data_IF_045898477227
#
_entry.id   IF_045898477227
#
_cell.length_a   1.000
_cell.length_b   1.000
_cell.length_c   1.000
_cell.angle_alpha   90.00
_cell.angle_beta   90.00
_cell.angle_gamma   90.00
#
_symmetry.space_group_name_H-M   'P 1'
#
loop_
_entity.id
_entity.type
_entity.pdbx_description
1 polymer ?
#
# COMPACT_ATOMS: atom_id res chain seq x y z
N UNK A 1 -5.07 15.58 -13.76
CA UNK A 1 -4.08 14.90 -13.00
C UNK A 1 -2.69 15.55 -13.50
N UNK A 2 -2.01 14.99 -12.31
CA UNK A 2 -0.71 15.28 -12.08
C UNK A 2 0.31 14.37 -13.12
N UNK A 3 0.89 15.09 -13.98
CA UNK A 3 1.67 14.52 -14.86
C UNK A 3 3.20 14.63 -15.08
N UNK A 4 4.47 13.38 -15.20
CA UNK A 4 5.82 13.75 -14.82
C UNK A 4 6.37 12.94 -16.39
N UNK A 5 7.20 13.88 -17.33
CA UNK A 5 7.53 13.35 -18.21
C UNK A 5 6.50 12.56 -19.38
N UNK A 6 5.33 13.33 -19.46
CA UNK A 6 4.12 13.10 -20.41
C UNK A 6 3.41 11.64 -19.39
N UNK A 7 3.78 11.22 -18.40
CA UNK A 7 3.24 9.78 -17.68
C UNK A 7 1.98 10.30 -16.91
N UNK A 8 1.18 10.25 -16.52
CA UNK A 8 0.16 10.66 -15.83
C UNK A 8 -0.52 9.31 -14.51
N UNK A 9 0.06 8.01 -14.80
CA UNK A 9 0.00 7.15 -13.98
C UNK A 9 1.49 6.15 -13.88
N UNK A 10 1.29 6.12 -12.48
CA UNK A 10 2.88 5.29 -12.42
C UNK A 10 2.85 4.19 -11.62
N UNK A 11 3.43 3.08 -11.63
CA UNK A 11 3.81 1.82 -10.92
C UNK A 11 4.44 1.71 -9.54
N UNK A 12 3.25 1.41 -8.80
CA UNK A 12 4.22 1.05 -7.10
C UNK A 12 3.87 -0.18 -6.67
N UNK A 13 5.24 -0.23 -6.11
CA UNK A 13 5.15 -1.70 -5.14
C UNK A 13 5.48 -1.38 -3.75
N UNK A 14 4.93 -1.92 -2.69
CA UNK A 14 5.16 -1.93 -1.52
C UNK A 14 5.20 -2.89 -0.62
N UNK A 15 6.08 -3.63 -0.04
CA UNK A 15 6.14 -4.55 0.55
C UNK A 15 6.15 -4.60 2.20
N UNK A 16 5.10 -4.97 2.44
CA UNK A 16 4.96 -4.31 4.11
C UNK A 16 5.83 -5.91 4.93
N UNK A 17 6.24 -5.63 6.09
CA UNK A 17 6.52 -6.24 6.95
C UNK A 17 5.40 -6.42 8.20
N UNK A 18 6.03 -7.45 8.53
CA UNK A 18 5.18 -8.13 9.84
C UNK A 18 5.56 -9.03 10.43
N UNK A 19 5.93 -9.69 11.66
CA UNK A 19 6.16 -10.67 12.50
C UNK A 19 5.50 -12.30 11.82
N UNK A 20 6.04 -13.50 12.02
CA UNK A 20 5.41 -14.78 11.33
C UNK A 20 3.91 -15.00 12.25
N UNK A 21 3.78 -14.28 13.34
CA UNK A 21 2.06 -14.61 13.93
C UNK A 21 1.71 -13.46 13.75
N UNK A 22 2.11 -12.20 12.61
CA UNK A 22 1.16 -11.36 12.12
C UNK A 22 0.58 -10.43 13.05
N UNK A 23 1.66 -10.23 14.31
CA UNK A 23 1.20 -8.89 15.53
C UNK A 23 0.90 -7.29 14.68
N UNK A 24 1.43 -7.21 13.58
CA UNK A 24 0.81 -5.93 12.92
C UNK A 24 -0.70 -5.77 12.59
N UNK A 25 -0.67 -6.88 11.73
CA UNK A 25 -1.78 -7.49 11.21
C UNK A 25 -2.87 -7.36 12.15
N UNK A 26 -2.81 -8.48 13.09
CA UNK A 26 -3.64 -8.64 14.29
C UNK A 26 -3.89 -7.21 15.41
N UNK A 27 -3.22 -6.45 15.36
CA UNK A 27 -3.50 -4.80 15.70
C UNK A 27 -4.20 -4.17 15.08
N UNK A 28 -3.81 -4.61 13.46
CA UNK A 28 -5.07 -3.65 12.74
C UNK A 28 -6.02 -3.97 12.83
N UNK A 29 -6.91 -5.34 12.90
CA UNK A 29 -7.81 -5.86 12.65
C UNK A 29 -8.43 -5.80 13.95
N UNK A 30 -7.73 -5.77 15.08
CA UNK A 30 -8.87 -5.56 15.90
C UNK A 30 -8.56 -4.42 16.41
N UNK A 31 -8.43 -3.35 15.32
CA UNK A 31 -8.33 -1.66 15.63
C UNK A 31 -8.04 -1.22 17.02
N UNK A 32 -6.46 -1.91 17.73
CA UNK A 32 -5.92 -1.64 18.57
C UNK A 32 -5.40 -0.42 18.74
N UNK A 33 -5.47 0.19 20.20
CA UNK A 33 -4.72 1.44 20.53
C UNK A 33 -4.06 2.48 19.83
N UNK A 34 -2.94 1.05 20.12
CA UNK A 34 -1.26 1.12 19.71
C UNK A 34 -0.89 -0.26 18.90
N UNK A 35 -0.83 0.84 17.25
CA UNK A 35 -0.52 -0.33 16.32
C UNK A 35 0.33 0.11 15.08
N UNK A 36 0.47 -0.48 14.51
CA UNK A 36 2.05 0.47 13.47
C UNK A 36 1.38 -0.53 12.20
N UNK A 37 2.39 -0.24 11.08
CA UNK A 37 2.23 -0.63 9.60
C UNK A 37 3.33 -0.18 9.19
N UNK A 38 4.57 -0.82 9.45
CA UNK A 38 5.93 -1.04 8.56
C UNK A 38 5.80 -1.59 6.93
N UNK A 39 6.16 -0.64 5.99
CA UNK A 39 6.59 -1.06 4.40
C UNK A 39 7.97 -0.34 3.75
N UNK A 40 8.32 -0.95 2.58
CA UNK A 40 8.87 0.18 1.54
C UNK A 40 7.97 0.11 0.59
N UNK A 41 8.46 1.21 0.04
CA UNK A 41 8.18 1.45 -1.18
C UNK A 41 9.03 2.08 -2.18
N UNK A 42 8.54 1.45 -3.37
CA UNK A 42 9.38 1.83 -4.38
C UNK A 42 8.51 2.35 -6.01
N UNK A 43 8.80 2.97 -6.44
CA UNK A 43 8.37 4.12 -7.74
C UNK A 43 9.21 2.96 -8.66
N UNK A 44 7.93 2.25 -9.30
CA UNK A 44 9.25 0.75 -10.14
C UNK A 44 9.31 2.06 -11.58
N UNK A 45 10.82 1.54 -11.78
CA UNK A 45 11.17 1.87 -12.70
C UNK A 45 11.60 3.34 -12.29
N UNK A 46 12.16 4.17 -11.34
CA UNK A 46 13.16 4.94 -10.54
C UNK A 46 13.87 4.32 -9.59
N UNK A 47 15.14 5.13 -9.22
CA UNK A 47 15.79 4.56 -8.56
C UNK A 47 15.12 5.17 -6.86
N UNK A 48 13.66 5.26 -6.84
CA UNK A 48 13.34 6.26 -5.68
C UNK A 48 12.50 5.24 -4.50
N UNK A 49 13.07 4.79 -3.26
CA UNK A 49 12.38 4.30 -2.63
C UNK A 49 12.15 4.57 -1.14
N UNK A 50 11.41 4.38 -0.36
CA UNK A 50 11.38 5.17 1.02
C UNK A 50 10.88 3.80 1.51
N UNK A 51 11.53 3.72 3.28
CA UNK A 51 10.98 2.79 4.20
C UNK A 51 9.74 3.80 5.16
N UNK A 52 8.70 3.09 5.26
CA UNK A 52 7.58 4.32 5.91
C UNK A 52 6.81 3.27 6.89
N UNK A 53 7.31 3.94 7.61
CA UNK A 53 6.51 3.79 9.46
C UNK A 53 4.85 4.71 9.46
N UNK A 54 4.01 3.83 9.70
CA UNK A 54 2.54 4.00 10.15
C UNK A 54 2.23 3.59 11.42
N UNK A 55 1.90 4.77 12.47
CA UNK A 55 2.14 4.32 13.61
C UNK A 55 0.76 5.01 14.27
N UNK A 56 0.21 4.74 15.55
CA UNK A 56 -0.91 5.15 16.28
C UNK A 56 -0.85 4.55 17.36
N UNK A 57 -0.29 5.45 18.23
CA UNK A 57 0.02 5.53 19.89
C UNK A 57 -1.31 5.97 20.67
N UNK A 58 -1.13 5.27 21.57
CA UNK A 58 -2.32 5.59 22.92
C UNK A 58 -3.25 6.33 22.83
N UNK A 59 -2.74 8.07 22.70
CA UNK A 59 -3.72 9.16 22.47
C UNK A 59 -4.56 9.35 20.47
N UNK A 60 -4.54 8.13 20.28
CA UNK A 60 -4.83 8.10 19.00
C UNK A 60 -4.37 9.11 18.09
N UNK A 61 -3.25 9.77 17.76
CA UNK A 61 -2.74 10.27 16.83
C UNK A 61 -1.78 9.28 16.05
N UNK A 62 -2.10 9.47 15.10
CA UNK A 62 -1.76 8.84 13.42
C UNK A 62 -0.37 9.69 12.86
N UNK A 63 0.70 8.81 13.09
CA UNK A 63 2.21 9.58 12.55
C UNK A 63 2.32 8.70 11.32
N UNK A 64 2.68 9.64 10.46
CA UNK A 64 3.30 8.94 9.36
C UNK A 64 4.78 9.24 9.30
N UNK A 65 6.06 8.76 9.31
CA UNK A 65 7.31 8.84 9.15
C UNK A 65 7.84 8.39 8.04
N UNK A 66 9.21 8.63 7.17
CA UNK A 66 9.49 7.81 6.06
C UNK A 66 11.36 8.03 6.41
N UNK A 67 11.56 7.51 6.14
CA UNK A 67 13.32 7.87 5.46
C UNK A 67 13.59 7.24 4.17
N UNK A 68 14.35 7.91 3.25
CA UNK A 68 15.22 7.24 2.64
C UNK A 68 15.49 5.86 1.99
N UNK A 69 15.30 5.29 1.11
CA UNK A 69 15.57 3.54 1.24
C UNK A 69 15.96 3.35 -0.39
N UNK A 70 17.39 2.45 -0.17
CA UNK A 70 18.00 1.60 -1.72
C UNK A 70 16.13 0.94 -2.63
N UNK A 71 16.08 1.10 -3.52
CA UNK A 71 15.45 -0.26 -4.09
C UNK A 71 15.84 -1.58 -4.34
N UNK A 72 16.61 -1.70 -4.21
CA UNK A 72 17.56 -3.35 -3.82
C UNK A 72 17.39 -3.81 -2.25
N UNK A 73 17.05 -2.91 -1.47
CA UNK A 73 16.73 -3.59 0.07
C UNK A 73 14.86 -3.51 0.28
N UNK A 74 14.45 -3.41 -0.76
CA UNK A 74 13.15 -2.59 -0.39
C UNK A 74 12.03 -4.41 0.12
N UNK A 75 12.83 -5.10 0.19
CA UNK A 75 12.14 -6.33 0.35
C UNK A 75 12.99 -7.15 1.71
N UNK A 76 13.68 -6.59 1.94
CA UNK A 76 14.19 -6.52 3.82
C UNK A 76 14.59 -5.25 4.49
N UNK A 77 14.84 -5.80 6.03
CA UNK A 77 15.53 -4.96 6.82
C UNK A 77 16.94 -4.36 6.93
N UNK A 78 17.70 -3.25 6.52
CA UNK A 78 19.21 -2.93 6.93
C UNK A 78 19.12 -2.23 8.10
N UNK A 79 20.26 -2.61 8.61
CA UNK A 79 20.35 -2.03 10.16
C UNK A 79 19.60 -0.69 10.33
N UNK A 80 20.08 -0.08 9.32
CA UNK A 80 19.20 1.37 9.42
C UNK A 80 18.29 1.43 9.97
N UNK A 81 17.27 0.89 8.76
CA UNK A 81 16.01 0.41 9.02
C UNK A 81 15.42 -0.24 10.07
N UNK A 82 15.98 -1.41 10.58
CA UNK A 82 15.73 -1.77 11.94
C UNK A 82 15.93 -0.91 12.74
N UNK A 83 16.84 0.05 13.31
CA UNK A 83 16.83 1.12 14.25
C UNK A 83 15.97 1.93 14.01
N UNK A 84 15.75 2.73 12.65
CA UNK A 84 13.97 3.81 12.61
C UNK A 84 12.85 2.53 13.38
N UNK A 85 12.79 1.91 12.95
CA UNK A 85 11.72 0.97 13.38
C UNK A 85 11.39 0.62 14.92
N UNK A 86 12.80 -0.08 15.50
CA UNK A 86 12.69 0.33 17.30
C UNK A 86 12.23 1.19 17.63
N UNK A 87 12.76 2.11 16.87
CA UNK A 87 12.73 3.89 17.54
C UNK A 87 11.13 4.52 17.40
N UNK A 88 10.52 4.02 16.30
CA UNK A 88 9.11 4.30 16.05
C UNK A 88 7.97 3.38 16.75
N UNK A 89 8.50 2.32 17.58
CA UNK A 89 7.77 1.09 17.97
C UNK A 89 8.23 1.90 19.52
N UNK A 90 8.95 2.13 20.11
CA UNK A 90 9.28 2.28 21.19
C UNK A 90 8.65 3.64 21.31
N UNK A 91 8.73 4.81 20.69
CA UNK A 91 7.99 5.97 20.69
C UNK A 91 5.96 6.13 20.52
N UNK A 92 5.69 4.73 20.13
CA UNK A 92 4.46 4.10 20.91
C UNK A 92 4.23 3.19 21.74
N UNK A 93 5.03 2.99 22.92
CA UNK A 93 5.11 1.78 23.97
C UNK A 93 4.96 0.39 23.06
N UNK A 94 4.98 0.41 21.94
CA UNK A 94 5.40 -1.44 21.60
C UNK A 94 6.81 -1.68 21.82
N UNK A 95 6.89 -2.55 22.04
CA UNK A 95 8.55 -3.32 22.12
C UNK A 95 9.21 -3.10 20.94
N UNK A 96 10.32 -2.55 21.09
CA UNK A 96 11.57 -2.40 19.79
C UNK A 96 11.55 -3.66 19.19
N UNK A 97 11.83 -4.76 20.72
CA UNK A 97 12.36 -6.10 19.83
C UNK A 97 11.71 -6.86 18.87
N UNK A 98 10.12 -6.37 19.05
CA UNK A 98 9.70 -7.23 17.71
C UNK A 98 10.03 -6.87 16.30
N UNK A 99 11.55 -6.09 16.08
CA UNK A 99 11.88 -5.40 14.87
C UNK A 99 12.56 -6.65 14.41
N UNK A 100 13.25 -7.21 14.96
CA UNK A 100 14.06 -8.60 15.15
C UNK A 100 13.39 -10.09 14.40
N UNK A 101 12.23 -9.74 14.71
CA UNK A 101 11.12 -10.58 14.16
C UNK A 101 10.26 -10.59 12.80
N UNK A 102 10.39 -9.26 12.40
CA UNK A 102 9.70 -8.88 11.10
C UNK A 102 10.58 -8.88 9.79
N UNK A 103 9.79 -9.31 9.26
CA UNK A 103 9.99 -10.04 7.65
C UNK A 103 8.70 -9.52 6.58
N UNK A 104 9.42 -9.45 5.47
CA UNK A 104 8.26 -9.33 4.30
C UNK A 104 7.15 -10.31 4.52
N UNK A 105 5.97 -10.00 4.21
CA UNK A 105 4.45 -10.61 4.64
C UNK A 105 3.83 -10.57 3.69
N UNK A 106 3.90 -9.59 2.97
CA UNK A 106 2.66 -9.11 1.94
C UNK A 106 2.90 -7.72 0.71
N UNK A 107 3.43 -8.13 -0.39
CA UNK A 107 3.22 -7.00 -1.57
C UNK A 107 2.38 -6.84 -2.24
N UNK A 108 2.36 -5.67 -2.15
CA UNK A 108 1.03 -4.85 -3.20
C UNK A 108 1.90 -4.15 -4.06
N UNK A 109 1.35 -4.51 -5.39
CA UNK A 109 1.42 -3.85 -6.69
C UNK A 109 -0.01 -2.63 -7.29
N UNK A 110 0.51 -2.03 -7.97
CA UNK A 110 -0.64 -1.17 -8.33
C UNK A 110 -0.59 0.02 -9.20
N UNK A 111 -0.98 0.47 -10.52
CA UNK A 111 -0.99 1.70 -11.01
C UNK A 111 -1.87 2.74 -10.50
N UNK A 112 -0.88 3.96 -10.21
CA UNK A 112 -1.53 5.00 -9.41
C UNK A 112 -1.53 6.51 -10.26
N UNK A 113 -2.49 7.01 -10.53
CA UNK A 113 -2.73 8.24 -10.97
C UNK A 113 -3.18 9.15 -9.73
N UNK A 114 -2.76 10.54 -9.72
CA UNK A 114 -2.91 11.81 -8.95
C UNK A 114 -3.66 12.78 -9.26
N UNK A 115 -4.88 12.76 -9.00
CA UNK A 115 -5.24 14.29 -9.35
C UNK A 115 -5.42 15.57 -7.76
N UNK A 116 -5.57 16.62 -8.81
CA UNK A 116 -4.83 17.76 -7.54
C UNK A 116 -6.30 18.54 -8.63
N UNK A 117 -7.05 19.06 -7.71
CA UNK A 117 -8.49 20.06 -7.54
C UNK A 117 -7.68 21.09 -7.50
N UNK A 118 -8.74 22.15 -8.09
CA UNK A 118 -8.42 24.02 -7.96
C UNK A 118 -8.27 24.28 -6.40
N UNK A 119 -9.08 23.45 -5.34
CA UNK A 119 -9.62 23.93 -4.44
C UNK A 119 -8.26 23.24 -3.48
N UNK A 120 -7.28 22.64 -4.21
CA UNK A 120 -5.99 22.02 -3.10
C UNK A 120 -6.25 20.68 -2.74
N UNK A 121 -7.70 20.24 -3.28
CA UNK A 121 -7.56 19.01 -2.69
C UNK A 121 -7.00 17.63 -3.81
N UNK A 122 -6.45 16.62 -2.93
CA UNK A 122 -5.88 15.40 -3.88
C UNK A 122 -6.70 14.20 -3.75
N UNK A 123 -6.56 13.59 -4.92
CA UNK A 123 -7.11 12.33 -4.96
C UNK A 123 -5.85 11.51 -5.48
N UNK A 124 -6.27 10.25 -5.13
CA UNK A 124 -5.48 9.38 -5.85
C UNK A 124 -6.22 7.90 -6.61
N UNK A 125 -6.02 7.62 -7.59
CA UNK A 125 -6.86 6.60 -8.22
C UNK A 125 -5.69 5.10 -8.52
N UNK A 126 -6.05 3.79 -7.76
CA UNK A 126 -4.89 3.20 -7.71
C UNK A 126 -5.93 1.75 -8.40
N UNK A 127 -5.11 1.41 -9.46
CA UNK A 127 -5.69 0.27 -10.86
C UNK A 127 -5.07 -0.48 -10.43
N UNK A 128 -5.26 -1.62 -11.52
CA UNK A 128 -4.53 -2.82 -11.50
C UNK A 128 -3.95 -3.43 -10.26
N UNK A 129 -5.07 -3.66 -9.43
CA UNK A 129 -4.74 -4.05 -8.04
C UNK A 129 -4.01 -5.55 -8.04
N UNK A 130 -2.86 -5.60 -6.90
CA UNK A 130 -2.93 -7.18 -6.58
C UNK A 130 -2.02 -6.55 -5.68
N UNK A 131 -1.75 -8.42 -4.66
CA UNK A 131 -1.52 -8.60 -3.51
C UNK A 131 -0.86 -9.66 -3.67
N UNK A 132 0.65 -9.77 -3.19
CA UNK A 132 0.94 -11.29 -2.69
C UNK A 132 1.98 -11.32 -1.69
N UNK A 133 1.39 -12.85 -1.31
CA UNK A 133 1.88 -13.14 0.19
C UNK A 133 3.26 -13.46 0.52
N UNK A 134 3.85 -13.94 1.08
CA UNK A 134 5.04 -14.51 1.03
C UNK A 134 5.25 -16.01 0.76
N UNK A 135 4.19 -16.55 0.62
CA UNK A 135 4.42 -18.02 -0.04
C UNK A 135 4.21 -17.61 -1.39
N UNK A 136 4.29 -16.88 -2.15
CA UNK A 136 3.91 -16.47 -3.49
C UNK A 136 2.54 -16.45 -4.26
N UNK A 137 1.55 -16.36 -3.12
CA UNK A 137 -0.26 -16.75 -3.52
C UNK A 137 0.02 -14.89 -3.75
N UNK A 138 -0.62 -14.97 -5.42
CA UNK A 138 -1.29 -13.56 -5.75
C UNK A 138 -2.54 -13.76 -5.45
N UNK A 139 -3.06 -12.57 -5.25
CA UNK A 139 -4.78 -12.08 -5.42
C UNK A 139 -4.43 -10.85 -6.43
N UNK A 140 -5.55 -10.67 -7.53
CA UNK A 140 -5.68 -9.42 -7.69
C UNK A 140 -7.07 -9.47 -7.93
N UNK A 141 -7.65 -8.05 -7.98
CA UNK A 141 -8.95 -7.65 -8.35
C UNK A 141 -8.91 -6.80 -9.37
N UNK A 142 -9.72 -7.68 -10.22
CA UNK A 142 -10.18 -6.58 -11.66
C UNK A 142 -11.10 -6.12 -11.80
N UNK A 143 -10.95 -4.77 -12.34
CA UNK A 143 -12.21 -4.18 -12.71
C UNK A 143 -13.01 -3.45 -11.71
N UNK A 144 -11.69 -3.29 -10.25
CA UNK A 144 -11.84 -2.61 -9.15
C UNK A 144 -10.62 -1.38 -9.22
N UNK A 145 -11.43 -0.25 -8.81
CA UNK A 145 -10.60 1.08 -8.36
C UNK A 145 -10.14 1.33 -6.46
N UNK A 146 -9.22 1.54 -6.23
CA UNK A 146 -9.09 2.47 -4.93
C UNK A 146 -8.67 4.05 -5.26
N UNK A 147 -10.40 4.72 -4.65
CA UNK A 147 -10.13 5.62 -4.69
C UNK A 147 -9.42 6.47 -2.72
N UNK A 148 -8.48 7.21 -3.21
CA UNK A 148 -8.06 8.09 -1.66
C UNK A 148 -8.36 9.21 -1.93
N UNK A 149 -9.24 10.20 -1.59
CA UNK A 149 -9.19 11.59 -1.48
C UNK A 149 -8.51 11.99 -0.19
N UNK A 150 -7.78 13.13 -0.27
CA UNK A 150 -7.34 13.33 1.01
C UNK A 150 -8.00 15.06 1.32
N UNK A 151 -8.43 15.66 2.47
CA UNK A 151 -9.24 17.13 1.99
C UNK A 151 -8.64 17.60 3.83
N UNK A 152 -8.33 18.41 4.15
CA UNK A 152 -7.62 19.25 4.82
C UNK A 152 -8.87 19.75 6.00
N UNK A 153 -10.40 19.96 5.47
CA UNK A 153 -11.34 19.78 6.18
C UNK A 153 -12.55 19.27 5.82
N UNK A 154 -13.87 19.82 5.98
CA UNK A 154 -15.29 18.96 4.83
C UNK A 154 -14.59 18.25 4.12
N UNK A 155 -16.08 17.49 3.01
CA UNK A 155 -15.78 16.72 1.89
C UNK A 155 -15.78 17.56 0.78
N UNK A 156 -14.55 17.05 0.12
CA UNK A 156 -14.42 17.68 -1.31
C UNK A 156 -15.18 18.21 -2.47
N UNK A 157 -15.21 18.18 -3.46
CA UNK A 157 -15.56 18.65 -4.51
C UNK A 157 -15.47 16.46 -5.31
N UNK A 158 -14.50 16.21 -4.92
CA UNK A 158 -14.38 15.01 -5.12
C UNK A 158 -15.28 14.16 -4.50
N UNK A 159 -15.68 14.16 -3.48
CA UNK A 159 -16.31 13.12 -2.21
C UNK A 159 -17.58 13.29 -2.86
N UNK A 160 -17.88 14.50 -3.18
CA UNK A 160 -19.40 15.17 -3.40
C UNK A 160 -19.97 14.40 -4.22
N UNK A 161 -19.21 14.37 -5.56
CA UNK A 161 -19.25 13.45 -6.70
C UNK A 161 -19.13 12.07 -6.39
N UNK A 162 -18.22 11.56 -6.18
CA UNK A 162 -18.33 9.96 -5.74
C UNK A 162 -19.72 9.71 -4.88
N UNK A 163 -20.18 10.91 -3.94
CA UNK A 163 -21.15 10.32 -3.61
C UNK A 163 -22.52 10.34 -4.21
N UNK A 164 -22.76 11.67 -4.92
CA UNK A 164 -23.73 11.95 -6.27
C UNK A 164 -23.98 10.39 -6.84
N UNK A 165 -22.98 10.21 -7.24
CA UNK A 165 -22.64 8.33 -8.03
C UNK A 165 -22.94 7.62 -7.37
N UNK A 166 -23.36 7.42 -6.08
CA UNK A 166 -23.92 6.54 -5.30
C UNK A 166 -22.72 5.61 -4.79
N UNK A 167 -21.18 6.15 -5.02
CA UNK A 167 -19.80 5.86 -4.10
C UNK A 167 -19.87 6.28 -3.12
N UNK A 168 -20.01 5.18 -2.34
CA UNK A 168 -19.52 5.97 -0.39
C UNK A 168 -18.03 4.99 0.06
N UNK A 169 -17.58 6.07 1.20
CA UNK A 169 -16.12 5.79 1.76
C UNK A 169 -16.25 4.86 2.26
N UNK A 170 -14.99 3.64 2.13
CA UNK A 170 -15.01 2.68 3.12
C UNK A 170 -13.73 2.46 3.37
N UNK A 171 -13.86 1.38 4.83
CA UNK A 171 -12.44 1.59 5.42
C UNK A 171 -11.63 -0.03 4.90
N UNK A 172 -11.02 0.72 3.73
CA UNK A 172 -9.87 -0.42 3.23
C UNK A 172 -8.68 0.02 3.98
N UNK A 173 -7.74 -0.92 3.97
CA UNK A 173 -6.66 -0.97 4.16
C UNK A 173 -6.07 -2.13 3.22
N UNK A 174 -4.68 -1.83 1.71
CA UNK A 174 -4.41 -2.48 1.11
C UNK A 174 -3.39 -3.89 2.05
N UNK A 175 -2.73 -3.41 3.19
CA UNK A 175 -2.28 -4.34 3.98
C UNK A 175 -3.34 -5.50 4.62
N UNK A 176 -3.92 -4.67 5.41
CA UNK A 176 -4.74 -5.67 6.08
C UNK A 176 -6.40 -6.40 5.06
N UNK A 177 -7.03 -5.34 4.36
CA UNK A 177 -7.92 -6.54 3.11
C UNK A 177 -7.04 -7.30 2.76
N UNK A 178 -5.78 -6.96 2.40
CA UNK A 178 -5.46 -7.80 1.27
C UNK A 178 -4.63 -9.08 2.06
N UNK A 179 -4.27 -9.20 3.69
CA UNK A 179 -3.51 -9.93 3.89
C UNK A 179 -5.00 -10.91 4.24
N UNK A 180 -6.08 -10.10 4.82
CA UNK A 180 -7.20 -11.17 5.06
C UNK A 180 -8.25 -11.48 4.08
N UNK A 181 -8.23 -11.57 2.81
CA UNK A 181 -8.14 -12.02 1.88
C UNK A 181 -7.50 -12.96 1.20
N UNK A 182 -6.01 -13.34 1.57
CA UNK A 182 -5.41 -13.91 0.79
C UNK A 182 -5.50 -15.10 2.47
N UNK A 183 -5.71 -14.51 3.46
CA UNK A 183 -5.73 -15.95 4.55
C UNK A 183 -7.09 -15.35 5.00
N UNK A 184 -8.15 -16.70 4.86
CA UNK A 184 -9.81 -16.27 5.58
C UNK A 184 -9.77 -16.69 6.55
N UNK A 185 -8.62 -17.64 7.49
CA UNK A 185 -8.37 -18.60 8.58
C UNK A 185 -8.49 -16.98 9.33
N UNK A 186 -7.95 -15.37 9.09
CA UNK A 186 -7.39 -14.81 10.07
C UNK A 186 -9.02 -13.69 10.63
N UNK A 187 -8.72 -13.37 11.70
CA UNK A 187 -9.82 -12.47 12.30
C UNK A 187 -10.14 -11.40 10.97
N UNK A 188 -11.35 -11.07 10.57
CA UNK A 188 -11.07 -9.69 9.53
C UNK A 188 -12.45 -9.21 9.44
N UNK A 189 -13.03 -9.01 10.45
CA UNK A 189 -14.62 -8.47 11.14
C UNK A 189 -15.03 -7.04 10.36
N UNK A 190 -13.56 -6.66 10.81
CA UNK A 190 -12.97 -4.88 10.45
C UNK A 190 -13.60 -4.75 8.62
N UNK A 191 -13.16 -5.69 7.48
CA UNK A 191 -13.20 -5.85 6.02
C UNK A 191 -14.17 -6.86 5.71
N UNK A 192 -15.28 -7.19 6.55
CA UNK A 192 -16.31 -8.16 6.38
C UNK A 192 -16.89 -8.01 5.00
N UNK A 193 -17.75 -6.64 5.24
CA UNK A 193 -17.91 -5.75 4.25
C UNK A 193 -17.22 -5.67 2.86
N UNK A 194 -16.27 -5.26 2.82
CA UNK A 194 -15.29 -5.82 1.33
C UNK A 194 -14.86 -6.86 1.01
N UNK A 195 -14.36 -7.90 2.24
CA UNK A 195 -14.62 -9.02 1.27
C UNK A 195 -15.79 -9.80 0.70
N UNK A 196 -16.83 -9.42 1.37
CA UNK A 196 -17.67 -10.34 0.71
C UNK A 196 -18.79 -9.42 -0.43
N UNK A 197 -18.56 -8.19 -0.91
CA UNK A 197 -18.34 -7.21 -1.52
C UNK A 197 -17.11 -7.35 -2.99
N UNK A 198 -16.34 -5.92 -3.08
CA UNK A 198 -15.61 -5.81 -3.64
C UNK A 198 -14.46 -7.28 -4.53
N UNK A 199 -13.93 -7.77 -2.87
CA UNK A 199 -13.16 -8.78 -2.47
C UNK A 199 -13.98 -10.71 -3.45
N UNK A 200 -14.99 -10.38 -3.09
CA UNK A 200 -15.80 -11.73 -3.64
C UNK A 200 -15.32 -12.44 -5.23
N UNK A 201 -15.16 -11.13 -5.70
CA UNK A 201 -14.61 -11.50 -7.24
C UNK A 201 -12.76 -11.48 -7.81
N UNK A 202 -12.37 -11.42 -6.13
CA UNK A 202 -10.65 -11.77 -6.67
C UNK A 202 -10.12 -12.89 -7.08
N UNK A 203 -9.77 -12.70 -8.24
CA UNK A 203 -8.92 -14.05 -8.71
C UNK A 203 -7.65 -14.51 -7.74
N UNK A 204 -7.52 -15.32 -7.18
CA UNK A 204 -6.42 -15.79 -6.72
C UNK A 204 -5.68 -17.06 -7.33
N UNK A 205 -4.25 -16.65 -7.57
CA UNK A 205 -3.62 -18.02 -8.44
C UNK A 205 -1.93 -18.49 -7.67
N UNK A 206 -2.32 -19.82 -7.53
CA UNK A 206 -0.68 -19.88 -6.57
C UNK A 206 0.42 -19.47 -7.47
N UNK A 207 0.26 -18.55 -8.44
CA UNK A 207 1.82 -18.11 -9.74
C UNK A 207 2.43 -17.13 -9.31
N UNK A 208 3.31 -16.50 -8.80
CA UNK A 208 3.31 -14.76 -8.81
C UNK A 208 3.33 -13.89 -10.26
N UNK A 209 2.68 -13.34 -9.92
CA UNK A 209 2.67 -12.02 -11.17
C UNK A 209 3.99 -12.08 -11.89
N UNK A 210 4.47 -12.66 -13.46
CA UNK A 210 5.47 -12.26 -13.67
C UNK A 210 5.54 -10.76 -14.11
N UNK A 211 6.66 -10.15 -14.02
CA UNK A 211 7.02 -8.82 -13.94
C UNK A 211 6.80 -8.13 -15.20
N UNK A 212 5.81 -7.05 -14.86
CA UNK A 212 5.41 -6.45 -16.19
C UNK A 212 6.29 -5.68 -17.61
N UNK A 213 6.53 -6.96 -18.50
CA UNK A 213 7.34 -6.75 -19.64
C UNK A 213 6.85 -4.76 -19.98
N UNK A 214 7.72 -3.74 -19.06
CA UNK A 214 7.69 -2.69 -20.08
C UNK A 214 8.69 -3.27 -21.17
N UNK A 215 8.45 -3.29 -22.34
CA UNK A 215 9.41 -3.52 -23.18
C UNK A 215 9.86 -2.03 -23.47
N UNK A 216 10.72 -1.19 -23.53
CA UNK A 216 11.79 -0.26 -24.14
C UNK A 216 11.24 -0.27 -25.68
N UNK A 217 10.30 0.57 -26.19
CA UNK A 217 10.24 1.29 -27.11
C UNK A 217 11.36 1.65 -28.26
N UNK A 218 12.55 1.03 -28.94
CA UNK A 218 13.50 1.44 -29.18
C UNK A 218 13.05 2.19 -30.61
N UNK A 219 12.91 3.73 -30.30
CA UNK A 219 13.00 4.78 -31.50
C UNK A 219 14.37 4.29 -32.55
N UNK A 220 14.36 4.06 -33.16
CA UNK A 220 15.51 3.66 -34.12
C UNK A 220 14.80 5.08 -35.26
N UNK A 221 15.94 5.79 -34.92
CA UNK A 221 16.06 7.07 -35.98
C UNK A 221 17.07 6.19 -37.22
N UNK A 222 15.93 5.97 -38.33
CA UNK A 222 16.63 6.38 -39.63
C UNK A 222 17.68 7.76 -40.19
N UNK A 223 19.01 7.78 -39.80
CA UNK A 223 19.20 8.89 -40.49
C UNK A 223 19.14 8.48 -42.13
N UNK A 224 18.57 9.35 -42.67
CA UNK A 224 17.86 9.24 -43.99
C UNK A 224 19.36 11.05 -45.21
N UNK A 225 20.35 10.04 -45.73
CA UNK A 225 21.40 10.85 -46.98
C UNK A 225 20.50 11.55 -47.11
#
# INVERSE_FOLDING_TARGET
VLEQEGARSFAYESVYFDTADRVSYHLAARSRRRRFKLRSRSYVGTETAFLEMKTRGGRGVTVKERIDYDTENCDRLTAEGREYSADALAGIGLDPGLVASLGPALTTRYQRSTLLAPDGTRATIDTSLAWIDADGRTLELPGWVIVESKTAGPPSAIDRSLWRAGIRPEGISKFGTGTAALHPELSSNKWSRLLRGPFSSARISPRPLSPAHTSPTHLSMKDSA
#
